data_IF_365140770386
#
_entry.id   IF_365140770386
#
_cell.length_a   1.000
_cell.length_b   1.000
_cell.length_c   1.000
_cell.angle_alpha   90.00
_cell.angle_beta   90.00
_cell.angle_gamma   90.00
#
_symmetry.space_group_name_H-M   'P 1'
#
loop_
_entity.id
_entity.type
_entity.pdbx_description
1 polymer ?
#
# COMPACT_ATOMS: atom_id res chain seq x y z
N UNK A 1 -12.48 27.77 15.17
CA UNK A 1 -11.96 28.27 15.65
C UNK A 1 -10.17 28.28 15.02
N UNK A 2 -9.73 29.33 14.77
CA UNK A 2 -8.06 29.26 13.92
C UNK A 2 -7.30 28.22 14.56
N UNK A 3 -6.23 28.06 14.22
CA UNK A 3 -5.44 26.84 14.87
C UNK A 3 -4.35 28.02 14.93
N UNK A 4 -3.84 27.65 16.44
CA UNK A 4 -2.60 28.23 17.13
C UNK A 4 -1.24 28.15 16.59
N UNK A 5 0.03 29.30 16.52
CA UNK A 5 1.19 28.95 16.00
C UNK A 5 1.65 27.88 16.82
N UNK A 6 1.28 27.07 17.73
CA UNK A 6 1.80 25.74 18.53
C UNK A 6 1.11 24.87 17.69
N UNK A 7 -0.33 24.39 17.49
CA UNK A 7 -1.20 23.75 16.55
C UNK A 7 -0.20 23.25 15.43
N UNK A 8 0.25 24.32 14.93
CA UNK A 8 1.20 24.60 13.90
C UNK A 8 2.52 24.13 13.91
N UNK A 9 2.93 24.04 14.75
CA UNK A 9 4.33 23.58 14.99
C UNK A 9 4.25 22.04 15.05
N UNK A 10 3.23 21.09 15.91
CA UNK A 10 3.20 19.96 16.19
C UNK A 10 2.48 19.13 14.77
N UNK A 11 1.23 19.64 14.04
CA UNK A 11 1.10 19.59 12.78
C UNK A 11 2.61 18.88 12.11
N UNK A 12 3.09 19.94 11.82
CA UNK A 12 4.49 19.73 11.34
C UNK A 12 5.37 18.64 11.99
N UNK A 13 4.97 18.15 13.10
CA UNK A 13 6.21 17.39 13.34
C UNK A 13 5.35 15.62 13.02
N UNK A 14 4.42 16.03 13.32
CA UNK A 14 3.63 14.37 12.61
C UNK A 14 3.09 14.07 11.17
N UNK A 15 3.46 15.10 10.31
CA UNK A 15 3.44 14.81 8.91
C UNK A 15 5.05 14.44 8.83
N UNK A 16 5.88 14.87 9.54
CA UNK A 16 7.60 14.19 9.96
C UNK A 16 7.60 12.85 9.70
N UNK A 17 6.76 12.15 10.13
CA UNK A 17 6.45 10.77 10.86
C UNK A 17 5.90 9.59 9.72
N UNK A 18 4.63 10.35 8.68
CA UNK A 18 4.60 9.79 7.34
C UNK A 18 5.53 10.19 6.40
N UNK A 19 6.26 9.05 5.26
CA UNK A 19 6.72 9.17 4.61
C UNK A 19 6.66 10.28 3.31
N UNK A 20 6.98 11.60 3.47
CA UNK A 20 7.31 12.42 2.19
C UNK A 20 8.62 13.43 2.21
N UNK A 21 9.05 13.59 1.59
CA UNK A 21 10.23 14.54 1.54
C UNK A 21 9.94 15.74 2.73
N UNK A 22 10.59 16.42 3.34
CA UNK A 22 10.93 17.59 4.27
C UNK A 22 10.63 18.62 3.20
N UNK A 23 10.81 19.07 1.88
CA UNK A 23 10.19 20.15 1.00
C UNK A 23 8.53 20.10 0.66
N UNK A 24 8.04 18.91 0.76
CA UNK A 24 7.03 18.62 0.36
C UNK A 24 6.13 18.96 1.61
N UNK A 25 6.46 18.48 2.60
CA UNK A 25 6.11 19.27 4.60
C UNK A 25 5.81 20.80 4.15
N UNK A 26 6.90 21.26 4.05
CA UNK A 26 7.06 22.87 4.30
C UNK A 26 6.33 23.48 2.99
N UNK A 27 5.98 23.02 2.07
CA UNK A 27 4.99 23.56 1.21
C UNK A 27 3.49 23.50 1.63
N UNK A 28 3.16 22.08 2.44
CA UNK A 28 2.14 22.11 2.95
C UNK A 28 1.14 23.03 3.78
N UNK A 29 2.62 23.60 4.69
CA UNK A 29 2.64 24.18 5.97
C UNK A 29 2.43 25.57 5.43
N UNK A 30 3.11 25.93 4.26
CA UNK A 30 2.98 27.08 3.09
C UNK A 30 1.32 27.66 2.93
N UNK A 31 0.88 26.85 2.18
CA UNK A 31 -0.78 26.36 1.92
C UNK A 31 -1.54 26.15 2.78
N UNK A 32 -1.50 26.05 3.71
CA UNK A 32 -2.53 25.43 4.96
C UNK A 32 -3.28 27.11 5.02
N UNK A 33 -2.92 27.91 5.28
CA UNK A 33 -3.97 29.09 5.66
C UNK A 33 -4.58 29.49 4.32
N UNK A 34 -4.06 29.56 3.10
CA UNK A 34 -5.23 29.52 1.95
C UNK A 34 -6.36 28.60 2.01
N UNK A 35 -6.34 27.02 2.57
CA UNK A 35 -7.29 26.10 3.14
C UNK A 35 -8.38 27.08 3.51
N UNK A 36 -7.89 27.29 4.89
CA UNK A 36 -8.96 28.06 5.82
C UNK A 36 -9.81 29.34 4.97
N UNK A 37 -8.78 29.61 4.50
CA UNK A 37 -9.84 31.20 3.34
C UNK A 37 -10.61 30.20 2.31
N UNK A 38 -10.38 29.33 1.84
CA UNK A 38 -11.31 28.83 0.89
C UNK A 38 -12.45 28.09 1.38
N UNK A 39 -12.33 27.11 2.07
CA UNK A 39 -13.49 26.59 3.17
C UNK A 39 -14.55 27.46 3.93
N UNK A 40 -14.07 28.80 4.47
CA UNK A 40 -14.79 30.03 4.70
C UNK A 40 -15.54 30.53 3.84
N UNK A 41 -15.10 30.47 2.27
CA UNK A 41 -15.51 31.08 1.42
C UNK A 41 -16.77 30.49 0.71
N UNK A 42 -16.26 28.77 0.48
CA UNK A 42 -17.53 27.73 0.18
C UNK A 42 -17.02 26.30 0.37
N UNK A 43 -17.90 26.35 1.79
CA UNK A 43 -17.70 24.61 2.51
C UNK A 43 -18.02 23.66 1.38
N UNK A 44 -18.33 23.87 0.00
CA UNK A 44 -18.53 22.81 -0.64
C UNK A 44 -17.71 22.61 -1.77
N UNK A 45 -16.55 23.32 -1.74
CA UNK A 45 -15.37 22.96 -2.90
C UNK A 45 -14.07 22.38 -2.48
N UNK A 46 -13.81 21.46 -2.72
CA UNK A 46 -12.72 20.79 -2.70
C UNK A 46 -11.52 20.53 -2.19
N UNK A 47 -11.73 21.81 -1.17
CA UNK A 47 -10.12 22.88 -0.59
C UNK A 47 -8.86 21.70 -0.72
N UNK A 48 -9.20 20.66 0.19
CA UNK A 48 -7.77 19.45 0.84
C UNK A 48 -7.99 19.39 -0.32
N UNK A 49 -8.60 18.45 -1.39
CA UNK A 49 -8.12 17.49 -2.54
C UNK A 49 -7.30 18.34 -3.82
N UNK A 50 -7.88 19.72 -3.47
CA UNK A 50 -6.85 20.42 -4.27
C UNK A 50 -5.64 20.79 -4.00
N UNK A 51 -5.78 21.20 -2.36
CA UNK A 51 -4.34 21.16 -2.22
C UNK A 51 -3.36 19.94 -1.96
N UNK A 52 -3.94 18.80 -2.05
CA UNK A 52 -3.26 17.89 -1.76
C UNK A 52 -2.63 16.99 -3.54
N UNK A 53 -2.97 17.55 -4.33
CA UNK A 53 -2.65 17.63 -6.06
C UNK A 53 -1.38 18.54 -6.09
N UNK A 54 -1.65 19.78 -5.35
CA UNK A 54 -0.75 20.87 -5.66
C UNK A 54 0.27 20.72 -5.00
N UNK A 55 0.05 19.93 -3.78
CA UNK A 55 1.63 19.69 -3.33
C UNK A 55 2.28 18.12 -3.61
N UNK A 56 1.41 17.49 -4.65
CA UNK A 56 1.96 16.19 -4.77
C UNK A 56 1.66 14.87 -3.60
N UNK A 57 0.55 15.25 -2.93
CA UNK A 57 0.23 14.06 -2.03
C UNK A 57 -1.04 13.33 -2.50
N UNK A 58 -0.78 12.18 -1.84
CA UNK A 58 -2.33 11.22 -1.98
C UNK A 58 -3.38 12.33 -0.96
N UNK A 59 -4.56 12.73 -1.57
CA UNK A 59 -5.67 13.09 -1.17
C UNK A 59 -6.03 12.32 0.86
N UNK A 60 -6.07 11.45 0.78
CA UNK A 60 -6.09 10.37 1.73
C UNK A 60 -5.47 10.65 2.79
N UNK A 61 -3.89 11.09 2.42
CA UNK A 61 -2.85 10.97 3.46
C UNK A 61 -3.01 12.50 3.77
N UNK A 62 -3.52 13.29 3.18
CA UNK A 62 -3.71 14.60 3.88
C UNK A 62 -4.97 14.87 4.31
N UNK A 63 -6.24 14.13 4.28
CA UNK A 63 -7.20 14.24 4.86
C UNK A 63 -7.03 13.45 5.96
N UNK A 64 -6.61 12.43 6.00
CA UNK A 64 -6.05 11.88 7.31
C UNK A 64 -4.75 12.38 8.54
N UNK A 65 -4.02 13.17 8.15
CA UNK A 65 -3.10 14.30 8.84
C UNK A 65 -4.30 15.38 9.57
N UNK A 66 -5.45 15.91 8.53
CA UNK A 66 -6.04 17.00 8.86
C UNK A 66 -6.79 16.09 10.01
N UNK A 67 -7.69 15.26 9.36
CA UNK A 67 -8.71 14.42 10.66
C UNK A 67 -7.92 14.01 11.74
N UNK A 68 -6.97 13.61 12.08
CA UNK A 68 -6.16 13.04 13.28
C UNK A 68 -5.83 14.47 14.26
N UNK A 69 -6.07 15.66 13.54
CA UNK A 69 -5.58 17.15 14.15
C UNK A 69 -6.76 17.37 14.71
N UNK A 70 -7.45 17.21 13.77
CA UNK A 70 -9.14 18.07 14.11
C UNK A 70 -9.58 17.05 15.45
N UNK A 71 -9.38 15.72 15.61
CA UNK A 71 -9.43 15.35 16.78
C UNK A 71 -8.93 15.49 17.82
N UNK A 72 -7.41 15.79 17.78
CA UNK A 72 -6.77 15.94 18.92
C UNK A 72 -7.11 17.62 20.15
N UNK A 73 -7.69 18.65 18.96
CA UNK A 73 -8.19 19.69 19.36
C UNK A 73 -9.36 19.62 20.14
N UNK A 74 -9.62 19.11 20.89
CA UNK A 74 -10.75 18.88 21.70
C UNK A 74 -9.84 18.75 23.53
N UNK A 75 -8.69 18.72 23.18
CA UNK A 75 -8.07 18.53 24.60
C UNK A 75 -8.03 17.10 25.21
N UNK A 76 -8.61 16.41 24.10
CA UNK A 76 -8.68 14.89 24.96
C UNK A 76 -7.46 14.29 24.26
N UNK A 77 -7.30 12.57 24.62
CA UNK A 77 -6.41 11.66 24.67
C UNK A 77 -5.95 11.74 22.94
N UNK A 78 -4.71 11.12 22.82
CA UNK A 78 -4.50 11.19 21.57
C UNK A 78 -5.50 9.87 20.94
N UNK A 79 -5.90 10.72 19.61
CA UNK A 79 -7.01 9.90 19.05
C UNK A 79 -6.24 8.30 18.95
N UNK A 80 -6.68 6.96 18.91
CA UNK A 80 -6.58 5.48 18.44
C UNK A 80 -7.04 5.82 16.56
N UNK A 81 -5.77 5.18 16.67
CA UNK A 81 -5.38 4.70 14.90
C UNK A 81 -6.73 4.32 14.06
N UNK A 82 -7.62 3.02 15.18
CA UNK A 82 -8.96 2.50 15.25
C UNK A 82 -9.59 3.83 14.67
N UNK A 83 -9.84 4.92 15.82
CA UNK A 83 -10.87 5.56 15.47
C UNK A 83 -10.68 6.74 14.09
N UNK A 84 -9.35 6.38 14.21
CA UNK A 84 -8.96 7.15 12.57
C UNK A 84 -9.62 6.60 11.35
N UNK A 85 -9.25 6.03 11.43
CA UNK A 85 -9.43 4.24 10.28
C UNK A 85 -11.02 4.37 10.20
N UNK A 86 -11.20 4.41 11.17
CA UNK A 86 -13.30 4.43 11.25
C UNK A 86 -13.92 5.56 10.54
N UNK A 87 -13.12 6.90 11.31
CA UNK A 87 -14.07 8.09 9.97
C UNK A 87 -13.51 8.63 8.97
N UNK A 88 -12.22 7.48 9.10
CA UNK A 88 -11.89 7.79 7.30
C UNK A 88 -12.54 6.77 5.87
N UNK A 89 -12.79 5.85 6.67
CA UNK A 89 -13.83 4.80 6.20
C UNK A 89 -15.20 5.44 6.11
N UNK A 90 -16.00 5.90 7.00
CA UNK A 90 -17.29 6.54 7.39
C UNK A 90 -16.99 8.17 7.80
N UNK A 91 -16.74 9.54 6.90
CA UNK A 91 -16.53 10.59 6.97
C UNK A 91 -17.67 11.02 7.36
N UNK A 92 -18.70 10.42 7.57
CA UNK A 92 -20.38 11.17 8.60
C UNK A 92 -20.18 10.89 9.97
N UNK A 93 -19.11 10.27 10.35
CA UNK A 93 -18.74 10.12 11.65
C UNK A 93 -18.16 11.26 12.88
N UNK A 94 -17.74 12.20 11.43
CA UNK A 94 -16.92 13.60 11.84
C UNK A 94 -17.76 14.02 12.17
N UNK A 95 -17.88 15.03 13.23
CA UNK A 95 -18.73 15.59 13.86
C UNK A 95 -18.66 17.10 13.18
N UNK A 96 -17.76 17.90 12.69
CA UNK A 96 -17.70 18.73 11.28
C UNK A 96 -18.43 18.56 10.10
N UNK A 97 -19.41 18.82 9.66
CA UNK A 97 -19.96 18.57 8.04
C UNK A 97 -19.08 19.07 7.17
N UNK A 98 -18.37 19.97 7.57
CA UNK A 98 -17.65 21.10 6.49
C UNK A 98 -15.83 19.80 6.14
N UNK A 99 -15.70 18.98 7.13
CA UNK A 99 -14.21 18.65 7.74
C UNK A 99 -14.50 16.84 7.00
N UNK A 100 -16.14 16.98 7.35
CA UNK A 100 -16.53 15.66 6.57
C UNK A 100 -16.33 15.71 5.17
N UNK A 101 -17.15 16.45 4.29
CA UNK A 101 -16.99 16.38 3.63
C UNK A 101 -15.52 16.84 2.65
N UNK A 102 -14.74 17.57 3.30
CA UNK A 102 -13.54 17.68 2.82
C UNK A 102 -12.38 16.09 2.74
N UNK A 103 -12.85 15.56 3.87
CA UNK A 103 -12.04 13.93 4.37
C UNK A 103 -13.04 13.29 2.48
N UNK A 104 -14.49 13.61 2.67
CA UNK A 104 -15.00 12.18 1.85
C UNK A 104 -14.27 12.53 0.43
N UNK A 105 -14.40 13.76 -0.22
CA UNK A 105 -13.96 14.33 -1.39
C UNK A 105 -12.48 13.86 -1.70
N UNK A 106 -11.72 13.98 -0.51
CA UNK A 106 -10.50 13.57 -0.65
C UNK A 106 -10.22 11.85 -0.82
N UNK A 107 -11.01 10.84 0.23
CA UNK A 107 -11.37 9.72 -0.15
C UNK A 107 -11.31 9.24 -1.23
N UNK A 108 -12.80 9.72 -1.73
CA UNK A 108 -13.31 9.30 -2.86
C UNK A 108 -12.24 9.58 -4.28
N UNK A 109 -11.50 10.54 -4.19
CA UNK A 109 -10.60 10.84 -5.62
C UNK A 109 -9.18 10.47 -5.60
N UNK A 110 -9.01 10.07 -4.20
CA UNK A 110 -7.87 9.41 -4.12
C UNK A 110 -7.53 8.52 -4.78
N UNK A 111 -6.40 8.39 -5.96
CA UNK A 111 -6.11 7.39 -7.08
C UNK A 111 -5.26 6.25 -6.52
N UNK A 112 -4.73 6.55 -4.91
CA UNK A 112 -3.56 5.83 -4.69
C UNK A 112 -3.80 4.96 -3.70
N UNK A 113 -4.65 5.33 -2.15
CA UNK A 113 -4.69 4.52 -1.33
C UNK A 113 -6.29 4.77 -0.67
N UNK A 114 -7.28 5.17 -1.72
CA UNK A 114 -8.69 5.07 -1.53
C UNK A 114 -9.21 3.71 -0.84
N UNK A 115 -10.23 3.61 -0.49
CA UNK A 115 -10.57 2.35 0.08
C UNK A 115 -10.99 0.92 -1.59
N UNK A 116 -11.73 2.21 -2.34
CA UNK A 116 -12.31 1.48 -3.65
C UNK A 116 -10.91 1.38 -4.57
N UNK A 117 -9.80 2.42 -4.32
CA UNK A 117 -8.41 1.85 -5.29
C UNK A 117 -8.15 0.45 -4.35
N UNK A 118 -7.87 0.56 -3.17
CA UNK A 118 -7.36 -1.23 -2.64
C UNK A 118 -8.50 -2.43 -2.68
N UNK A 119 -10.04 -1.91 -2.92
CA UNK A 119 -10.73 -2.81 -3.77
C UNK A 119 -10.10 -3.41 -5.00
N UNK A 120 -10.10 -2.78 -5.76
CA UNK A 120 -9.53 -2.70 -7.34
C UNK A 120 -8.08 -3.68 -7.08
N UNK A 121 -7.04 -2.86 -6.44
CA UNK A 121 -5.93 -3.39 -6.07
C UNK A 121 -6.21 -5.32 -5.95
N UNK A 122 -7.26 -5.31 -4.60
CA UNK A 122 -7.45 -6.58 -4.12
C UNK A 122 -8.04 -7.74 -5.59
N UNK A 123 -8.58 -7.51 -6.20
CA UNK A 123 -9.69 -7.80 -7.04
C UNK A 123 -8.38 -8.21 -8.42
N UNK A 124 -8.07 -7.34 -8.54
CA UNK A 124 -6.54 -7.73 -9.71
C UNK A 124 -5.28 -8.63 -9.01
N UNK A 125 -4.88 -8.47 -7.94
CA UNK A 125 -4.63 -8.85 -7.22
C UNK A 125 -5.03 -10.90 -7.37
N UNK A 126 -6.42 -10.89 -6.69
CA UNK A 126 -6.79 -12.24 -6.84
C UNK A 126 -6.87 -12.71 -8.08
N UNK A 127 -7.01 -12.34 -9.24
CA UNK A 127 -7.59 -12.03 -10.89
C UNK A 127 -6.22 -12.54 -11.10
N UNK A 128 -5.10 -12.51 -10.64
CA UNK A 128 -3.33 -12.67 -11.07
C UNK A 128 -3.09 -13.98 -10.44
N UNK A 129 -3.20 -14.42 -9.14
CA UNK A 129 -3.62 -15.61 -8.62
C UNK A 129 -4.24 -16.70 -8.85
N UNK A 130 -5.30 -16.59 -9.50
CA UNK A 130 -6.38 -17.58 -10.04
C UNK A 130 -5.54 -17.59 -11.73
N UNK A 131 -5.11 -16.81 -12.31
CA UNK A 131 -4.44 -16.78 -13.24
C UNK A 131 -2.91 -17.87 -13.11
N UNK A 132 -2.24 -17.22 -12.34
CA UNK A 132 -1.24 -18.21 -11.80
C UNK A 132 -1.29 -19.85 -11.44
N UNK A 133 -2.59 -19.99 -10.79
CA UNK A 133 -2.83 -21.27 -10.02
C UNK A 133 -3.58 -21.88 -11.91
N UNK A 134 -4.27 -20.78 -12.59
CA UNK A 134 -4.30 -21.82 -13.91
C UNK A 134 -3.11 -22.66 -14.78
N UNK A 135 -2.29 -21.31 -14.81
CA UNK A 135 -0.81 -21.86 -15.26
C UNK A 135 -0.44 -23.24 -14.86
N UNK A 136 0.01 -23.31 -13.09
CA UNK A 136 0.48 -24.16 -13.03
C UNK A 136 -0.33 -25.50 -13.44
N UNK A 137 -1.56 -25.63 -12.84
CA UNK A 137 -2.23 -26.52 -13.30
C UNK A 137 -1.84 -27.02 -14.71
N UNK A 138 -2.01 -26.25 -15.71
CA UNK A 138 -1.77 -26.67 -17.05
C UNK A 138 -0.53 -26.86 -17.35
N UNK A 139 0.57 -26.87 -17.00
CA UNK A 139 2.24 -27.11 -16.55
C UNK A 139 2.08 -28.62 -15.45
N UNK A 140 0.88 -29.21 -15.43
CA UNK A 140 0.97 -29.83 -13.83
C UNK A 140 2.31 -30.01 -13.21
N UNK A 141 2.25 -28.26 -12.51
CA UNK A 141 2.71 -27.99 -11.25
C UNK A 141 2.34 -28.46 -10.16
N UNK A 142 2.90 -29.50 -9.06
CA UNK A 142 1.91 -29.68 -7.93
C UNK A 142 2.23 -28.83 -6.77
N UNK A 143 0.98 -28.07 -6.62
CA UNK A 143 1.39 -26.98 -5.70
C UNK A 143 0.21 -26.98 -4.10
N UNK A 144 1.00 -25.97 -3.11
CA UNK A 144 -0.29 -25.29 -2.03
C UNK A 144 -0.72 -24.01 -1.90
N UNK A 145 -2.25 -23.85 -2.65
CA UNK A 145 -2.10 -22.41 -2.27
C UNK A 145 -2.40 -21.82 -1.22
N UNK A 146 -2.76 -20.52 -0.84
CA UNK A 146 -2.44 -19.82 0.79
C UNK A 146 -3.11 -20.17 1.36
N UNK A 147 -4.91 -20.79 1.50
CA UNK A 147 -5.85 -20.71 1.82
C UNK A 147 -5.50 -22.01 2.83
N UNK A 148 -4.84 -23.22 1.91
CA UNK A 148 -4.57 -24.39 2.46
C UNK A 148 -3.25 -24.51 3.07
N UNK A 149 -2.10 -23.36 2.76
CA UNK A 149 -1.35 -23.48 3.88
C UNK A 149 -1.44 -22.31 5.23
N UNK A 150 -2.80 -21.56 5.13
CA UNK A 150 -3.57 -21.11 6.32
C UNK A 150 -4.34 -22.35 7.12
N UNK A 151 -5.16 -22.92 6.57
CA UNK A 151 -5.15 -24.18 7.09
C UNK A 151 -4.88 -25.37 7.96
N UNK A 152 -3.14 -25.14 7.10
CA UNK A 152 -2.31 -26.00 7.97
C UNK A 152 -1.63 -25.49 9.18
N UNK A 153 -1.81 -23.88 9.36
CA UNK A 153 -1.56 -23.57 10.33
C UNK A 153 -0.08 -22.91 10.06
N UNK A 154 0.65 -22.55 8.78
CA UNK A 154 1.96 -21.55 8.34
C UNK A 154 1.61 -20.29 9.37
N UNK A 155 2.17 -19.42 9.71
CA UNK A 155 1.91 -18.02 10.27
C UNK A 155 2.84 -17.22 8.97
N UNK A 156 3.55 -18.11 7.47
CA UNK A 156 3.94 -17.64 6.45
C UNK A 156 3.11 -18.21 5.00
N UNK A 157 2.59 -17.31 4.38
CA UNK A 157 1.94 -17.86 3.40
C UNK A 157 2.16 -17.46 1.98
N UNK A 158 3.42 -17.30 1.56
CA UNK A 158 3.49 -17.15 0.03
C UNK A 158 2.36 -17.94 -0.61
N UNK A 159 1.39 -16.91 -1.95
CA UNK A 159 0.52 -17.61 -2.60
C UNK A 159 0.59 -18.66 -3.49
N UNK A 160 1.81 -19.26 -3.46
CA UNK A 160 2.04 -21.19 -3.68
C UNK A 160 2.95 -21.45 -3.43
N UNK A 161 3.18 -22.43 -2.18
CA UNK A 161 4.02 -23.61 -2.02
C UNK A 161 4.18 -24.37 -3.10
N UNK A 162 5.44 -24.96 -4.13
CA UNK A 162 5.50 -25.92 -4.60
C UNK A 162 5.92 -27.08 -4.05
N UNK A 163 4.60 -28.25 -4.34
CA UNK A 163 5.03 -29.38 -3.65
C UNK A 163 6.24 -30.49 -3.71
N UNK A 164 6.53 -29.85 -5.54
CA UNK A 164 7.50 -30.70 -6.14
C UNK A 164 8.45 -28.94 -6.54
N UNK A 165 10.12 -28.48 -5.72
CA UNK A 165 10.29 -27.92 -6.85
C UNK A 165 10.52 -28.48 -8.18
N UNK A 166 10.58 -26.57 -8.51
CA UNK A 166 10.75 -26.87 -10.66
C UNK A 166 12.04 -25.95 -10.89
N UNK A 167 13.28 -25.61 -11.68
CA UNK A 167 13.82 -25.50 -12.10
C UNK A 167 13.68 -24.34 -13.20
N UNK A 168 13.85 -23.23 -12.46
CA UNK A 168 13.53 -21.75 -13.91
C UNK A 168 15.04 -21.56 -14.28
N UNK A 169 15.64 -21.50 -15.38
CA UNK A 169 16.77 -20.26 -15.80
C UNK A 169 17.66 -21.26 -14.71
N UNK A 170 18.14 -22.13 -14.23
CA UNK A 170 18.99 -22.73 -13.60
C UNK A 170 18.85 -23.11 -12.03
N UNK A 171 18.36 -22.01 -11.74
CA UNK A 171 17.52 -21.91 -10.06
C UNK A 171 16.71 -22.73 -9.67
N UNK A 172 16.70 -23.37 -8.80
CA UNK A 172 15.28 -24.29 -8.14
C UNK A 172 14.74 -23.32 -7.11
N UNK A 173 13.36 -23.47 -7.60
CA UNK A 173 13.01 -22.49 -6.66
C UNK A 173 11.80 -23.27 -6.27
N UNK A 174 11.42 -22.76 -4.85
CA UNK A 174 10.07 -23.90 -3.80
C UNK A 174 8.81 -22.94 -3.41
N UNK A 175 8.83 -21.96 -4.28
CA UNK A 175 7.64 -21.34 -3.55
C UNK A 175 7.58 -19.63 -4.82
N UNK A 176 6.15 -19.57 -5.28
CA UNK A 176 5.79 -18.17 -6.02
C UNK A 176 5.02 -17.04 -5.16
N UNK A 177 5.41 -15.50 -5.76
CA UNK A 177 4.38 -15.20 -5.32
C UNK A 177 4.28 -13.83 -6.46
N UNK A 178 2.71 -13.77 -6.71
CA UNK A 178 2.11 -13.10 -7.40
C UNK A 178 1.93 -11.63 -7.10
N UNK A 179 2.72 -10.77 -7.62
CA UNK A 179 2.35 -9.52 -7.56
C UNK A 179 1.79 -9.05 -8.53
N UNK A 180 0.44 -8.51 -8.92
CA UNK A 180 -0.27 -7.54 -9.96
C UNK A 180 0.27 -6.38 -9.67
N UNK A 181 1.31 -5.96 -9.93
CA UNK A 181 1.74 -4.13 -9.80
C UNK A 181 3.48 -4.28 -10.62
N UNK A 182 3.98 -2.81 -10.85
CA UNK A 182 4.80 -3.11 -11.15
C UNK A 182 6.04 -2.57 -9.80
N UNK A 183 6.66 -3.86 -10.05
CA UNK A 183 7.88 -3.69 -9.18
C UNK A 183 8.88 -2.28 -9.10
N UNK A 184 8.44 -1.33 -8.66
CA UNK A 184 9.25 -0.08 -7.88
C UNK A 184 9.93 -0.30 -7.12
N UNK A 185 11.14 0.14 -6.89
CA UNK A 185 12.73 0.32 -5.61
C UNK A 185 12.11 0.22 -4.25
N UNK A 186 10.66 1.05 -3.89
CA UNK A 186 10.44 1.09 -2.48
C UNK A 186 9.64 0.08 -2.26
N UNK A 187 8.36 0.04 -2.94
CA UNK A 187 7.90 -1.05 -2.87
C UNK A 187 8.47 -2.42 -2.69
N UNK A 188 9.31 -2.84 -3.52
CA UNK A 188 9.90 -3.91 -3.68
C UNK A 188 11.14 -4.41 -2.49
N UNK A 189 11.33 -3.09 -1.51
CA UNK A 189 12.40 -3.06 -0.71
C UNK A 189 11.15 -3.58 0.73
N UNK A 190 10.42 -2.85 0.68
CA UNK A 190 9.27 -2.99 1.75
C UNK A 190 9.09 -4.57 1.68
N UNK A 191 8.64 -5.45 0.52
CA UNK A 191 8.57 -6.43 0.17
C UNK A 191 9.87 -7.75 0.80
N UNK A 192 10.47 -7.59 0.38
CA UNK A 192 12.23 -7.98 0.86
C UNK A 192 11.64 -8.35 1.97
N UNK A 193 11.55 -7.01 3.08
CA UNK A 193 11.93 -7.21 4.24
C UNK A 193 10.11 -7.75 4.95
N UNK A 194 9.16 -7.76 4.83
CA UNK A 194 7.94 -7.86 5.30
C UNK A 194 7.77 -9.37 5.10
N UNK A 195 8.21 -9.50 3.73
CA UNK A 195 7.56 -10.84 3.05
C UNK A 195 8.58 -11.91 2.43
N UNK A 196 9.47 -11.57 1.73
CA UNK A 196 10.46 -12.37 0.50
C UNK A 196 11.34 -13.38 1.53
N UNK A 197 12.33 -12.44 2.59
CA UNK A 197 13.38 -13.22 3.22
C UNK A 197 12.66 -13.98 3.93
N UNK A 198 11.40 -13.69 5.12
CA UNK A 198 10.82 -14.69 5.56
C UNK A 198 10.43 -16.12 5.02
N UNK A 199 9.87 -15.78 3.71
CA UNK A 199 9.51 -16.94 2.74
C UNK A 199 10.45 -17.67 2.31
N UNK A 200 12.07 -16.88 2.14
CA UNK A 200 13.31 -17.84 1.98
C UNK A 200 13.76 -18.50 2.92
N UNK A 201 13.89 -18.23 4.38
CA UNK A 201 14.70 -18.60 5.43
C UNK A 201 13.56 -19.67 5.74
N UNK A 202 12.25 -19.75 5.41
CA UNK A 202 11.32 -21.14 5.94
C UNK A 202 11.25 -22.39 4.68
N UNK A 203 11.71 -21.67 3.57
CA UNK A 203 10.94 -22.64 2.15
C UNK A 203 12.11 -22.45 1.36
N UNK A 204 13.09 -22.25 1.21
CA UNK A 204 13.93 -21.85 0.65
C UNK A 204 13.94 -21.09 -0.81
N UNK A 205 14.95 -21.22 -1.79
CA UNK A 205 14.49 -20.01 -2.87
C UNK A 205 13.41 -19.95 -3.47
N UNK A 206 12.76 -18.71 -4.10
CA UNK A 206 11.36 -18.48 -4.65
C UNK A 206 11.65 -17.59 -5.93
N UNK A 207 10.33 -17.37 -6.22
CA UNK A 207 10.09 -16.31 -7.51
C UNK A 207 8.97 -15.58 -7.11
N UNK A 208 9.03 -14.19 -7.56
CA UNK A 208 8.41 -13.49 -7.66
C UNK A 208 8.09 -12.97 -8.92
N UNK A 209 6.97 -12.80 -8.90
CA UNK A 209 6.28 -12.52 -10.72
C UNK A 209 5.10 -11.37 -10.29
N UNK A 210 5.98 -9.42 -11.21
CA UNK A 210 5.55 -8.29 -11.15
C UNK A 210 5.17 -8.64 -12.61
N UNK A 211 3.60 -8.77 -12.59
CA UNK A 211 2.52 -9.26 -13.68
C UNK A 211 3.03 -8.03 -14.70
N UNK A 212 3.05 -6.33 -14.37
CA UNK A 212 3.38 -5.23 -14.89
C UNK A 212 4.74 -4.58 -15.29
N UNK A 213 5.67 -5.71 -15.04
CA UNK A 213 6.83 -5.63 -15.36
C UNK A 213 7.43 -5.07 -13.91
N UNK A 214 8.91 -4.50 -13.92
CA UNK A 214 9.99 -4.11 -12.50
C UNK A 214 10.69 -3.72 -13.04
N UNK A 215 11.85 -2.78 -12.17
CA UNK A 215 12.71 -2.43 -12.73
C UNK A 215 13.89 -3.30 -12.38
N UNK A 216 14.86 -3.66 -13.62
CA UNK A 216 15.25 -4.48 -13.60
C UNK A 216 16.73 -4.89 -12.71
N UNK A 217 16.96 -3.98 -12.47
CA UNK A 217 18.40 -3.46 -11.39
C UNK A 217 17.41 -4.19 -10.31
N UNK A 218 16.23 -4.43 -9.64
CA UNK A 218 15.83 -5.19 -8.66
C UNK A 218 16.47 -6.55 -8.33
N UNK A 219 16.83 -7.57 -9.77
CA UNK A 219 16.68 -8.46 -9.98
C UNK A 219 18.09 -8.91 -9.14
N UNK A 220 19.00 -8.14 -8.36
CA UNK A 220 20.13 -8.45 -7.63
C UNK A 220 20.13 -9.00 -6.79
N UNK A 221 19.05 -10.13 -6.33
CA UNK A 221 19.10 -11.00 -5.70
C UNK A 221 18.64 -12.08 -5.80
N UNK A 222 18.77 -12.74 -7.52
CA UNK A 222 18.86 -13.60 -7.60
C UNK A 222 19.72 -14.34 -7.33
N UNK A 223 21.07 -14.48 -6.93
CA UNK A 223 21.86 -15.57 -6.50
C UNK A 223 21.59 -15.47 -4.92
N UNK A 224 20.78 -14.81 -4.15
CA UNK A 224 20.54 -15.05 -3.02
C UNK A 224 19.53 -16.03 -2.71
N UNK A 225 18.54 -16.40 -4.05
CA UNK A 225 17.64 -17.13 -4.03
C UNK A 225 16.03 -16.30 -3.99
N UNK A 226 15.96 -15.19 -4.40
CA UNK A 226 14.79 -14.54 -4.88
C UNK A 226 15.36 -14.21 -6.48
N UNK A 227 14.34 -14.72 -7.15
CA UNK A 227 14.37 -14.66 -8.43
C UNK A 227 13.06 -13.94 -8.87
N UNK A 228 13.42 -12.22 -10.22
CA UNK A 228 12.18 -12.19 -10.25
C UNK A 228 12.11 -12.16 -11.82
N UNK A 229 10.06 -12.40 -12.09
CA UNK A 229 10.08 -11.91 -13.61
C UNK A 229 8.93 -11.34 -13.85
N UNK A 230 8.37 -10.95 -14.91
CA UNK A 230 6.86 -10.08 -15.51
C UNK A 230 6.02 -11.17 -16.17
N UNK A 231 6.46 -12.05 -16.03
CA UNK A 231 5.70 -13.48 -16.44
C UNK A 231 5.73 -14.75 -15.48
N UNK A 232 5.30 -15.70 -15.86
CA UNK A 232 5.29 -17.07 -15.82
C UNK A 232 6.76 -17.56 -16.79
N UNK A 233 7.72 -18.30 -16.19
CA UNK A 233 8.26 -18.76 -16.88
C UNK A 233 7.62 -19.90 -17.88
N UNK A 234 8.47 -19.88 -19.10
CA UNK A 234 7.86 -21.26 -20.39
C UNK A 234 8.95 -22.22 -20.40
N UNK A 235 9.92 -22.15 -20.11
CA UNK A 235 11.29 -23.27 -19.66
C UNK A 235 11.03 -23.46 -18.46
N UNK A 236 10.43 -23.75 -17.83
CA UNK A 236 10.34 -24.55 -16.50
C UNK A 236 10.31 -26.03 -16.22
N UNK A 237 11.56 -26.95 -15.67
CA UNK A 237 12.29 -27.91 -15.70
C UNK A 237 11.12 -28.36 -14.37
N UNK A 238 10.80 -29.59 -14.78
CA UNK A 238 10.41 -30.49 -13.13
C UNK A 238 11.69 -31.68 -12.87
N UNK A 239 11.41 -30.94 -11.68
CA UNK A 239 12.65 -32.14 -11.20
C UNK A 239 12.09 -33.79 -10.93
#
# INVERSE_FOLDING_TARGET
>A
MPLTKAQYEEIARVVAQVPPTRQSLKTLKGRFPRYLTGVTTNAASPVLLELANEVGFAPSLVARIVLERFLQEGGGPVPSKTLINSMLRDPSQIPDGVLANQVYQCIVNDCCYGPLVDCIKHAIGHEHEVLLQEILLEKNVSFLAEDQLRAKGYDKTPDFILEVPIAVEGHIIHWIESKASFGDECSHKAYLHDQFWSYWNRFGPGLVIYWYGFIEELDCHRNRGILLKDCFPSDIVTL
#
